data_IF_107958568977
#
_entry.id   IF_107958568977
#
_cell.length_a   1.000
_cell.length_b   1.000
_cell.length_c   1.000
_cell.angle_alpha   90.00
_cell.angle_beta   90.00
_cell.angle_gamma   90.00
#
_symmetry.space_group_name_H-M   'P 1'
#
loop_
_entity.id
_entity.type
_entity.pdbx_description
1 polymer ?
#
# COMPACT_ATOMS: atom_id res chain seq x y z
N UNK A 1 -0.68 -16.35 23.03
CA UNK A 1 -0.38 -15.85 21.80
C UNK A 1 -0.74 -14.19 22.02
N UNK A 2 0.74 -13.45 21.83
CA UNK A 2 0.05 -11.36 22.00
C UNK A 2 1.22 -11.40 20.97
N UNK A 3 0.48 -10.36 20.35
CA UNK A 3 1.24 -9.77 19.05
C UNK A 3 0.95 -8.50 18.99
N UNK A 4 2.14 -7.47 18.91
CA UNK A 4 1.97 -5.79 18.30
C UNK A 4 1.77 -6.27 16.86
N UNK A 5 0.91 -5.03 16.64
CA UNK A 5 1.29 -5.27 14.70
C UNK A 5 1.32 -3.87 14.48
N UNK A 6 1.97 -3.50 13.89
CA UNK A 6 2.89 -2.23 13.83
C UNK A 6 2.33 -1.80 12.05
N UNK A 7 1.63 -0.44 12.43
CA UNK A 7 0.96 -0.18 11.01
C UNK A 7 0.86 1.95 11.37
N UNK A 8 1.79 2.45 10.33
CA UNK A 8 1.73 3.93 10.64
C UNK A 8 0.34 4.68 10.81
N UNK A 9 -0.82 4.29 10.34
CA UNK A 9 -2.24 4.60 10.36
C UNK A 9 -3.06 3.20 11.25
N UNK A 10 -3.90 4.09 12.42
CA UNK A 10 -4.66 3.05 12.65
C UNK A 10 -6.40 3.66 12.42
N UNK A 11 -6.72 3.44 11.15
CA UNK A 11 -7.95 4.11 10.87
C UNK A 11 -7.71 3.54 9.17
N UNK A 12 -9.34 3.23 8.65
CA UNK A 12 -8.80 2.82 6.79
C UNK A 12 -8.86 3.75 6.04
N UNK A 13 -8.29 3.89 5.39
CA UNK A 13 -7.40 4.51 4.10
C UNK A 13 -6.88 3.85 3.12
N UNK A 14 -6.88 2.51 2.80
CA UNK A 14 -6.24 2.20 1.98
C UNK A 14 -6.53 0.44 2.29
N UNK A 15 -6.12 -0.46 1.15
CA UNK A 15 -5.40 -1.70 1.38
C UNK A 15 -4.90 -2.38 2.86
N UNK A 16 -3.48 -1.51 3.19
CA UNK A 16 -2.64 -2.22 4.07
C UNK A 16 -3.61 -1.90 5.61
N UNK A 17 -4.38 -1.05 5.94
CA UNK A 17 -4.80 -0.79 6.52
C UNK A 17 -6.52 -1.81 6.84
N UNK A 18 -7.53 -1.76 5.50
CA UNK A 18 -8.33 -2.87 5.71
C UNK A 18 -7.58 -4.28 5.87
N UNK A 19 -6.80 -4.49 5.41
CA UNK A 19 -5.93 -6.07 5.76
C UNK A 19 -5.52 -6.30 7.46
N UNK A 20 -5.16 -5.18 7.82
CA UNK A 20 -4.93 -4.70 9.49
C UNK A 20 -5.83 -5.32 10.58
N UNK A 21 -7.30 -3.87 9.87
CA UNK A 21 -8.12 -4.49 10.89
C UNK A 21 -8.72 -6.10 10.70
N UNK A 22 -8.76 -6.36 9.02
CA UNK A 22 -9.78 -7.97 9.35
C UNK A 22 -8.45 -9.12 10.10
N UNK A 23 -7.38 -8.95 9.96
CA UNK A 23 -6.24 -9.83 10.71
C UNK A 23 -5.93 -9.71 12.26
N UNK A 24 -6.84 -8.46 12.57
CA UNK A 24 -7.17 -8.12 14.42
C UNK A 24 -7.98 -9.12 14.47
N UNK A 25 -9.26 -8.86 13.63
CA UNK A 25 -10.65 -9.68 13.77
C UNK A 25 -10.30 -10.87 13.59
N UNK A 26 -9.31 -11.63 12.84
CA UNK A 26 -9.35 -13.04 12.55
C UNK A 26 -8.16 -13.60 13.56
N UNK A 27 -7.67 -12.53 13.98
CA UNK A 27 -6.62 -13.32 15.13
C UNK A 27 -7.62 -13.14 16.10
N UNK A 28 -8.34 -12.37 17.11
CA UNK A 28 -9.11 -12.64 17.98
C UNK A 28 -10.04 -13.73 18.05
N UNK A 29 -10.60 -14.07 17.14
CA UNK A 29 -11.44 -15.36 16.97
C UNK A 29 -10.34 -16.22 16.83
N UNK A 30 -9.43 -16.40 17.25
CA UNK A 30 -8.38 -17.74 17.25
C UNK A 30 -7.67 -17.53 18.70
N UNK A 31 -7.94 -16.33 19.63
CA UNK A 31 -7.63 -16.29 20.97
C UNK A 31 -6.37 -15.71 21.21
N UNK A 32 -6.09 -15.07 19.65
CA UNK A 32 -4.48 -14.22 19.81
C UNK A 32 -4.83 -12.56 20.24
N UNK A 33 -4.14 -12.19 21.29
CA UNK A 33 -4.28 -10.49 21.83
C UNK A 33 -3.15 -9.98 20.55
N UNK A 34 -4.26 -8.87 20.02
CA UNK A 34 -3.62 -8.00 19.01
C UNK A 34 -3.20 -6.60 19.29
N UNK A 35 -2.35 -6.07 19.81
CA UNK A 35 -1.85 -4.79 20.03
C UNK A 35 -1.72 -3.55 19.18
N UNK A 36 -2.40 -2.73 18.64
CA UNK A 36 -2.15 -1.87 17.57
C UNK A 36 -0.37 -0.89 18.42
N UNK A 37 0.28 -0.68 17.43
CA UNK A 37 1.32 0.24 17.02
C UNK A 37 0.76 1.03 15.92
N UNK A 38 0.96 2.48 16.33
CA UNK A 38 0.91 3.39 15.24
C UNK A 38 1.14 4.90 15.25
N UNK A 39 1.14 5.77 14.50
CA UNK A 39 1.06 7.49 14.86
C UNK A 39 -0.09 7.76 14.95
N UNK A 40 0.23 8.17 16.05
CA UNK A 40 -1.29 9.83 16.93
C UNK A 40 -1.87 10.25 15.84
N UNK A 41 -3.01 10.38 15.36
CA UNK A 41 -4.28 10.83 14.19
C UNK A 41 -5.17 11.31 14.71
N UNK A 42 -6.01 11.99 14.74
CA UNK A 42 -7.48 12.20 15.32
C UNK A 42 -8.47 11.45 14.39
N UNK A 43 -7.77 10.97 13.38
CA UNK A 43 -8.64 9.81 12.18
C UNK A 43 -8.73 8.33 13.16
N UNK A 44 -7.57 8.09 13.67
CA UNK A 44 -7.44 6.95 14.50
C UNK A 44 -8.80 6.59 15.62
N UNK A 45 -9.06 5.19 15.44
CA UNK A 45 -9.85 4.05 15.60
C UNK A 45 -9.80 4.54 17.35
N UNK A 46 -10.56 4.17 18.17
CA UNK A 46 -10.30 4.23 19.82
C UNK A 46 -9.22 3.13 20.49
N UNK A 47 -8.60 3.57 21.00
CA UNK A 47 -7.58 1.98 21.48
C UNK A 47 -7.21 2.62 22.97
N UNK A 48 -6.86 1.65 23.97
CA UNK A 48 -6.28 1.64 24.84
C UNK A 48 -4.72 1.77 24.87
N UNK A 49 -4.40 1.40 23.57
CA UNK A 49 -2.75 1.22 23.57
C UNK A 49 -2.35 3.06 22.51
N UNK A 50 -3.07 3.79 22.78
CA UNK A 50 -2.89 5.17 21.69
C UNK A 50 -1.93 6.25 22.84
N UNK A 51 -1.82 5.70 24.20
CA UNK A 51 -0.92 6.20 24.92
C UNK A 51 0.68 6.02 24.45
N UNK A 52 0.88 4.68 23.58
CA UNK A 52 1.90 4.41 23.40
C UNK A 52 2.49 4.67 21.87
N UNK A 53 1.49 5.52 21.25
CA UNK A 53 1.51 5.53 19.57
C UNK A 53 2.79 6.88 19.34
N UNK A 54 3.27 6.55 18.30
CA UNK A 54 4.14 7.58 18.48
C UNK A 54 3.75 9.16 17.80
N UNK A 55 4.72 10.32 18.12
CA UNK A 55 3.98 11.39 17.86
C UNK A 55 3.90 11.64 16.44
N UNK A 56 3.00 11.91 15.99
CA UNK A 56 2.72 12.81 14.68
C UNK A 56 4.16 14.00 14.18
N UNK A 57 4.69 13.89 12.85
CA UNK A 57 5.77 14.88 12.84
C UNK A 57 5.10 16.30 12.56
N UNK A 58 4.14 16.15 11.95
CA UNK A 58 3.62 17.38 11.58
C UNK A 58 1.85 17.31 11.92
N UNK A 59 0.90 18.53 11.98
CA UNK A 59 -0.15 18.16 12.13
C UNK A 59 -1.18 17.69 11.48
N UNK A 60 -0.69 17.69 9.96
CA UNK A 60 -0.57 16.99 8.48
C UNK A 60 -0.11 15.22 8.49
N UNK A 61 -0.74 14.56 8.35
CA UNK A 61 -0.28 13.22 7.57
C UNK A 61 0.17 13.04 6.89
N UNK A 62 0.26 13.78 5.56
CA UNK A 62 0.41 13.61 4.23
C UNK A 62 1.55 15.05 3.54
N UNK A 63 2.79 14.72 3.41
CA UNK A 63 3.81 15.53 2.93
C UNK A 63 3.60 16.58 2.06
N UNK A 64 2.39 16.16 1.42
CA UNK A 64 1.71 17.34 0.80
C UNK A 64 1.54 18.63 0.86
N UNK A 65 0.97 18.55 2.35
CA UNK A 65 0.00 19.74 2.91
C UNK A 65 0.58 20.45 4.31
N UNK A 66 1.98 19.73 4.54
CA UNK A 66 2.70 20.34 5.63
C UNK A 66 3.53 22.24 5.10
N UNK A 67 3.00 23.22 5.78
CA UNK A 67 3.67 24.48 5.40
C UNK A 67 5.32 24.14 5.67
N UNK A 68 6.28 24.31 4.53
CA UNK A 68 7.65 25.02 4.72
C UNK A 68 8.04 25.18 5.70
N UNK A 69 7.90 24.78 7.18
CA UNK A 69 8.55 25.85 8.30
C UNK A 69 9.89 25.10 8.84
N UNK A 70 10.55 25.61 9.09
CA UNK A 70 11.91 25.11 9.70
C UNK A 70 11.79 23.75 10.53
N UNK A 71 10.80 23.74 11.61
CA UNK A 71 10.56 22.73 12.78
C UNK A 71 9.93 21.53 12.14
N UNK A 72 9.41 21.71 10.93
CA UNK A 72 8.66 20.76 10.11
C UNK A 72 9.64 20.17 9.11
N UNK A 73 10.50 20.47 8.69
CA UNK A 73 11.60 20.18 7.98
C UNK A 73 12.51 19.37 8.97
N UNK A 74 12.87 19.50 10.13
CA UNK A 74 13.60 19.17 11.00
C UNK A 74 13.07 17.28 11.41
N UNK A 75 11.39 17.72 11.88
CA UNK A 75 10.64 16.28 11.89
C UNK A 75 10.41 15.60 10.57
N UNK A 76 10.55 15.77 9.78
CA UNK A 76 10.70 14.94 8.22
C UNK A 76 11.94 14.43 8.09
N UNK A 77 12.82 15.19 8.38
CA UNK A 77 14.55 15.08 8.51
C UNK A 77 14.78 13.31 9.08
N UNK A 78 13.77 13.43 10.17
CA UNK A 78 14.04 12.60 11.68
C UNK A 78 13.34 11.90 11.59
N UNK A 79 12.47 11.85 10.56
CA UNK A 79 11.40 10.62 10.60
C UNK A 79 11.50 10.02 9.64
N UNK A 80 11.71 10.13 7.79
CA UNK A 80 12.53 9.88 6.93
C UNK A 80 13.74 8.67 7.51
N UNK A 81 15.14 9.49 8.17
CA UNK A 81 15.85 8.90 8.61
C UNK A 81 15.67 7.69 9.97
N UNK A 82 15.23 8.58 10.84
CA UNK A 82 15.13 7.65 12.00
C UNK A 82 14.11 7.87 13.12
N UNK A 83 13.23 7.49 13.49
CA UNK A 83 12.52 7.83 14.21
C UNK A 83 12.69 7.40 15.96
N UNK A 84 13.27 8.06 16.58
CA UNK A 84 13.91 8.20 18.09
C UNK A 84 12.28 8.13 18.95
N UNK A 85 11.59 8.36 18.42
CA UNK A 85 10.07 8.49 19.60
C UNK A 85 9.61 7.26 19.29
N UNK A 86 9.30 6.85 17.92
CA UNK A 86 8.75 5.47 17.85
C UNK A 86 9.20 4.77 18.34
N UNK A 87 10.57 4.66 18.52
CA UNK A 87 11.74 3.32 18.73
C UNK A 87 11.78 3.33 20.36
N UNK A 88 11.68 4.51 21.06
CA UNK A 88 11.14 4.82 22.81
C UNK A 88 9.98 4.09 22.58
N UNK A 89 9.45 4.56 22.26
CA UNK A 89 7.47 4.26 22.45
C UNK A 89 6.95 2.41 22.35
N UNK A 90 7.61 2.52 21.12
CA UNK A 90 7.61 0.50 20.81
C UNK A 90 8.64 0.10 21.68
N UNK A 91 9.60 0.01 22.56
CA UNK A 91 10.16 -0.63 23.39
C UNK A 91 9.45 -0.61 24.91
N UNK A 92 9.10 0.65 24.43
CA UNK A 92 7.85 0.90 25.99
C UNK A 92 6.72 -0.12 25.84
N UNK A 93 6.17 -0.17 24.64
CA UNK A 93 5.07 -0.83 25.17
C UNK A 93 5.29 -2.11 24.80
N UNK A 94 6.29 -3.10 24.63
CA UNK A 94 7.11 -4.12 24.85
C UNK A 94 7.29 -4.63 26.47
N UNK A 95 7.77 -3.59 26.65
CA UNK A 95 8.05 -4.24 28.36
C UNK A 95 7.12 -4.00 29.04
N UNK A 96 6.09 -2.82 28.31
CA UNK A 96 4.89 -3.15 29.55
C UNK A 96 4.09 -4.14 28.78
N UNK A 97 3.68 -4.93 27.84
CA UNK A 97 2.77 -5.82 27.02
C UNK A 97 3.55 -7.17 27.38
N UNK A 98 4.64 -7.45 27.26
CA UNK A 98 5.46 -8.39 26.69
C UNK A 98 4.92 -9.51 25.83
N UNK A 99 4.73 -8.85 24.58
CA UNK A 99 4.56 -9.69 23.46
C UNK A 99 5.39 -10.82 22.75
N UNK A 100 4.88 -11.83 22.25
CA UNK A 100 5.51 -12.70 21.28
C UNK A 100 6.26 -12.40 20.16
N UNK A 101 5.34 -11.60 19.64
CA UNK A 101 5.92 -10.55 18.31
C UNK A 101 5.72 -9.37 18.12
N UNK A 102 6.75 -8.83 16.95
CA UNK A 102 5.89 -7.95 16.75
C UNK A 102 6.00 -7.57 14.88
N UNK A 103 4.75 -7.49 14.51
CA UNK A 103 4.22 -7.86 13.15
C UNK A 103 4.60 -6.46 12.31
N UNK A 104 5.33 -5.76 11.74
CA UNK A 104 5.36 -4.81 10.60
C UNK A 104 4.32 -4.79 9.69
N UNK A 105 3.36 -4.24 9.60
CA UNK A 105 2.90 -3.85 8.03
C UNK A 105 3.37 -3.04 7.12
N UNK A 106 3.69 -1.77 7.83
CA UNK A 106 3.66 -0.54 6.97
C UNK A 106 4.77 0.37 8.33
N UNK A 107 6.36 0.39 8.58
CA UNK A 107 7.35 1.47 8.79
C UNK A 107 7.43 2.85 7.90
N UNK A 108 7.24 2.72 6.92
CA UNK A 108 8.16 3.75 5.82
C UNK A 108 7.09 5.48 6.38
N UNK A 109 8.31 6.52 6.22
CA UNK A 109 8.11 7.87 6.53
C UNK A 109 7.33 8.73 7.73
N UNK A 110 7.21 7.53 8.61
CA UNK A 110 6.13 8.00 9.79
C UNK A 110 7.06 6.87 10.73
N UNK A 111 7.10 5.79 11.05
CA UNK A 111 7.86 5.20 11.97
C UNK A 111 8.89 4.90 12.01
N UNK A 112 9.69 4.40 10.40
CA UNK A 112 10.76 4.18 10.24
C UNK A 112 11.34 2.78 10.94
N UNK A 113 12.57 2.14 10.08
CA UNK A 113 13.49 1.13 10.38
C UNK A 113 13.83 0.78 12.01
N UNK A 114 13.46 2.26 12.71
CA UNK A 114 14.11 2.37 14.07
C UNK A 114 12.95 1.29 15.09
N UNK A 115 11.34 0.91 14.98
CA UNK A 115 11.01 -0.03 15.82
C UNK A 115 11.36 -1.39 14.87
N UNK A 116 11.49 -1.73 14.04
CA UNK A 116 12.72 -2.78 13.75
C UNK A 116 13.78 -3.28 15.07
N UNK A 117 14.99 -1.94 14.93
CA UNK A 117 15.62 -1.92 16.17
C UNK A 117 14.98 -1.96 17.60
N UNK A 118 13.46 -1.34 17.62
CA UNK A 118 12.96 -0.95 18.81
C UNK A 118 12.65 -2.81 18.99
N UNK A 119 12.32 -3.41 18.89
CA UNK A 119 12.03 -5.17 19.20
C UNK A 119 12.89 -5.57 18.91
N UNK A 120 14.08 -5.82 18.22
CA UNK A 120 15.52 -6.46 18.36
C UNK A 120 16.08 -6.13 20.01
N UNK A 121 16.21 -4.68 20.17
CA UNK A 121 16.27 -4.38 21.50
C UNK A 121 15.93 -5.02 22.91
N UNK A 122 14.74 -5.38 22.53
CA UNK A 122 13.82 -5.65 23.52
C UNK A 122 13.84 -7.35 23.37
N UNK A 123 15.04 -8.14 22.45
CA UNK A 123 14.43 -9.66 22.25
C UNK A 123 13.23 -10.09 21.22
N UNK A 124 12.06 -9.68 21.28
CA UNK A 124 10.84 -9.84 20.38
C UNK A 124 11.40 -10.49 19.12
N UNK A 125 9.98 -11.13 18.58
CA UNK A 125 10.71 -11.86 17.18
C UNK A 125 10.07 -10.64 16.40
N UNK A 126 10.63 -10.90 14.93
CA UNK A 126 10.30 -9.57 14.30
C UNK A 126 9.36 -10.28 12.76
N UNK A 127 8.59 -9.95 12.36
CA UNK A 127 7.91 -10.24 11.53
C UNK A 127 7.34 -8.74 10.99
N UNK A 128 7.99 -8.74 9.16
CA UNK A 128 7.57 -8.12 8.58
C UNK A 128 6.71 -8.41 6.93
N UNK A 129 5.79 -7.81 7.36
CA UNK A 129 4.97 -7.86 5.89
C UNK A 129 5.07 -7.02 4.88
N UNK A 130 5.35 -8.18 3.40
CA UNK A 130 6.12 -6.82 2.06
C UNK A 130 4.56 -6.07 1.73
N UNK A 131 4.49 -4.61 2.67
CA UNK A 131 3.45 -4.19 1.71
C UNK A 131 3.75 -3.25 0.42
N UNK A 132 5.51 -2.90 0.34
CA UNK A 132 5.71 -2.05 -1.30
C UNK A 132 6.77 -2.48 -1.57
N UNK A 133 8.01 -2.06 -2.07
CA UNK A 133 9.24 -2.01 -2.34
C UNK A 133 10.19 -1.07 -2.03
N UNK A 134 9.69 -0.45 -0.97
CA UNK A 134 10.78 0.59 0.10
C UNK A 134 11.92 0.44 0.77
N UNK A 135 12.33 -0.55 0.70
CA UNK A 135 13.80 -1.84 0.75
C UNK A 135 14.35 -1.39 -0.65
N UNK A 136 14.19 -1.19 -1.82
CA UNK A 136 14.77 -1.52 -2.41
C UNK A 136 14.72 0.14 -3.44
N UNK A 137 13.42 0.87 -3.53
CA UNK A 137 12.86 1.93 -4.43
C UNK A 137 12.63 2.60 -3.61
N UNK A 138 13.51 4.17 -3.62
CA UNK A 138 12.87 5.38 -3.05
C UNK A 138 11.73 5.66 -3.41
N UNK A 139 10.84 5.44 -4.05
CA UNK A 139 9.90 5.95 -4.64
C UNK A 139 8.60 4.43 -4.47
N UNK A 140 9.25 3.29 -3.96
CA UNK A 140 8.38 2.08 -3.49
C UNK A 140 7.58 1.36 -4.24
N UNK A 141 7.59 1.74 -5.70
CA UNK A 141 6.71 1.49 -6.89
C UNK A 141 7.43 0.97 -7.89
N UNK A 142 8.65 1.12 -8.17
CA UNK A 142 9.76 0.62 -8.88
C UNK A 142 9.24 0.97 -10.67
N UNK A 143 8.22 2.10 -10.58
CA UNK A 143 8.15 2.80 -11.63
C UNK A 143 8.44 4.53 -12.02
N UNK A 144 9.27 4.52 -13.39
CA UNK A 144 9.72 6.14 -13.28
C UNK A 144 8.93 6.53 -14.69
N UNK A 145 8.39 7.48 -14.71
CA UNK A 145 7.35 7.39 -15.83
C UNK A 145 6.53 6.43 -15.75
N UNK A 146 5.91 5.95 -17.34
CA UNK A 146 5.27 4.86 -17.45
C UNK A 146 6.33 3.79 -17.47
N UNK A 147 7.39 3.59 -17.28
CA UNK A 147 8.05 2.21 -17.41
C UNK A 147 9.09 1.86 -16.10
N UNK A 148 8.33 0.29 -15.91
CA UNK A 148 9.36 -0.20 -14.71
C UNK A 148 10.55 0.34 -14.55
N UNK A 149 11.09 0.25 -13.24
CA UNK A 149 12.69 0.88 -13.61
C UNK A 149 12.48 -0.04 -12.09
N UNK A 150 13.72 -0.97 -12.33
CA UNK A 150 14.77 -1.62 -11.37
C UNK A 150 16.21 -1.12 -10.99
N UNK A 151 16.02 0.30 -11.46
CA UNK A 151 17.67 0.59 -11.44
C UNK A 151 18.30 0.81 -9.97
N UNK A 152 17.10 1.24 -8.98
CA UNK A 152 17.80 0.61 -7.19
C UNK A 152 18.20 -0.63 -6.69
N UNK A 153 17.38 -1.47 -6.97
CA UNK A 153 17.58 -2.54 -6.70
C UNK A 153 18.88 -3.36 -5.72
N UNK A 154 20.47 -2.75 -6.54
CA UNK A 154 21.43 -3.01 -5.96
C UNK A 154 22.14 -2.09 -5.12
N UNK A 155 21.27 -0.69 -4.87
CA UNK A 155 22.12 0.15 -3.94
C UNK A 155 22.34 1.24 -4.60
N UNK A 156 22.40 1.00 -6.34
CA UNK A 156 22.48 2.74 -7.25
C UNK A 156 21.37 3.23 -7.38
N UNK A 157 21.77 4.26 -6.69
CA UNK A 157 20.59 5.11 -6.53
C UNK A 157 21.06 6.41 -7.85
N UNK A 158 21.63 6.73 -8.72
CA UNK A 158 22.18 7.47 -9.65
C UNK A 158 20.84 7.63 -10.22
N UNK A 159 20.22 6.98 -11.08
CA UNK A 159 19.05 7.11 -11.51
C UNK A 159 17.95 8.06 -11.08
N UNK A 160 17.31 7.45 -9.56
CA UNK A 160 16.40 8.33 -8.40
C UNK A 160 17.14 9.37 -8.17
N UNK A 161 17.62 9.90 -8.06
CA UNK A 161 18.76 11.03 -7.95
C UNK A 161 18.35 12.17 -9.09
N UNK A 162 18.92 11.23 -10.55
CA UNK A 162 18.72 12.40 -11.78
C UNK A 162 17.13 12.65 -12.09
N UNK A 163 15.87 11.65 -12.22
CA UNK A 163 14.61 11.57 -11.91
C UNK A 163 14.05 12.12 -11.05
N UNK A 164 14.80 12.78 -10.16
CA UNK A 164 14.06 13.33 -8.71
C UNK A 164 12.66 12.50 -7.75
N UNK A 165 12.83 10.94 -8.17
CA UNK A 165 11.78 9.82 -8.03
C UNK A 165 10.88 10.28 -7.00
N UNK A 166 11.52 10.94 -5.41
CA UNK A 166 10.41 11.19 -4.38
C UNK A 166 9.69 12.48 -5.20
N UNK A 167 9.00 12.17 -5.12
CA UNK A 167 7.70 13.40 -5.42
C UNK A 167 8.17 15.01 -6.46
N UNK A 168 9.34 13.94 -7.43
CA UNK A 168 9.78 15.37 -8.14
C UNK A 168 11.23 16.21 -7.27
N UNK A 169 11.37 16.24 -6.05
CA UNK A 169 12.20 16.56 -5.18
C UNK A 169 13.49 16.10 -5.35
N UNK A 170 14.78 17.09 -5.85
CA UNK A 170 15.93 16.33 -5.54
C UNK A 170 16.49 16.71 -3.97
N UNK A 171 16.12 17.10 -3.46
CA UNK A 171 16.23 17.35 -2.21
C UNK A 171 15.47 15.93 -1.37
N UNK A 172 14.33 15.37 -1.44
CA UNK A 172 13.52 14.65 -1.00
C UNK A 172 14.18 13.34 -1.58
N UNK A 173 14.85 13.32 -2.82
CA UNK A 173 14.98 11.88 -3.18
C UNK A 173 16.61 11.67 -2.85
N UNK A 174 17.49 12.83 -2.31
CA UNK A 174 18.47 12.78 -1.80
C UNK A 174 18.42 12.26 -0.31
N UNK A 175 17.66 12.89 0.80
CA UNK A 175 16.88 12.35 2.23
C UNK A 175 16.56 10.94 2.05
N UNK A 176 16.43 10.20 0.88
CA UNK A 176 15.72 9.25 1.17
C UNK A 176 16.32 8.20 1.09
N UNK A 177 17.38 8.95 -0.90
CA UNK A 177 18.49 7.91 -0.92
C UNK A 177 19.62 7.84 0.55
N UNK A 178 19.78 8.84 0.91
CA UNK A 178 20.56 8.76 2.19
C UNK A 178 20.10 8.03 3.67
N UNK A 179 18.93 7.95 3.76
CA UNK A 179 18.26 7.35 4.37
C UNK A 179 18.42 5.60 4.25
N UNK A 180 18.03 5.25 2.88
CA UNK A 180 18.25 3.39 2.48
C UNK A 180 19.48 3.04 2.62
N UNK A 181 20.93 4.46 2.20
CA UNK A 181 22.06 3.91 2.45
C UNK A 181 22.29 3.82 4.06
N UNK A 182 21.74 4.55 4.85
CA UNK A 182 21.83 4.11 6.34
C UNK A 182 21.59 2.46 6.77
N UNK A 183 20.29 2.23 6.29
CA UNK A 183 19.52 1.48 6.24
C UNK A 183 20.66 0.13 6.07
N UNK A 184 21.03 0.36 4.88
CA UNK A 184 21.57 -0.56 4.18
C UNK A 184 23.18 -0.93 5.12
N UNK A 185 23.44 0.66 5.31
CA UNK A 185 24.78 0.31 6.45
C UNK A 185 24.58 -0.47 7.86
N UNK A 186 23.44 -0.03 8.50
CA UNK A 186 23.44 -0.45 10.15
C UNK A 186 22.53 -1.84 9.48
N UNK A 187 22.53 -2.55 8.36
CA UNK A 187 21.58 -3.81 8.53
C UNK A 187 20.54 -4.03 9.00
N UNK A 188 19.96 -3.16 9.20
CA UNK A 188 18.18 -2.70 10.13
C UNK A 188 17.22 -3.88 9.73
N UNK A 189 17.42 -4.57 8.45
CA UNK A 189 16.53 -5.29 7.58
C UNK A 189 17.04 -6.73 8.81
N UNK A 190 18.51 -7.07 8.51
CA UNK A 190 19.12 -8.35 8.95
C UNK A 190 18.53 -8.63 9.63
N UNK A 191 18.16 -7.97 10.93
CA UNK A 191 17.34 -7.72 12.20
C UNK A 191 15.81 -8.59 12.20
N UNK A 192 15.22 -8.43 11.12
CA UNK A 192 13.95 -9.35 10.62
C UNK A 192 14.37 -10.67 10.61
N UNK A 193 12.95 -11.57 11.57
CA UNK A 193 13.41 -13.25 11.53
C UNK A 193 12.73 -13.23 10.55
N UNK A 194 11.36 -13.08 9.68
CA UNK A 194 10.46 -13.44 9.04
C UNK A 194 9.89 -12.11 7.80
N UNK A 195 10.37 -12.28 6.60
CA UNK A 195 9.26 -11.54 5.73
C UNK A 195 8.24 -12.15 5.26
N UNK A 196 7.12 -11.93 5.66
CA UNK A 196 5.70 -12.38 4.74
C UNK A 196 5.85 -11.79 3.54
N UNK A 197 5.91 -12.64 1.89
CA UNK A 197 5.50 -11.96 0.93
C UNK A 197 4.27 -12.47 0.52
N UNK A 198 2.99 -11.85 -0.20
CA UNK A 198 1.99 -12.26 -0.50
C UNK A 198 1.59 -12.97 -1.87
N UNK A 199 2.78 -12.49 -2.73
CA UNK A 199 3.06 -13.38 -4.48
C UNK A 199 4.06 -13.97 -4.16
N UNK A 200 4.50 -14.84 -5.03
CA UNK A 200 5.81 -15.47 -5.81
C UNK A 200 6.45 -14.00 -6.15
N UNK A 201 6.00 -13.42 -6.93
CA UNK A 201 6.62 -12.28 -7.64
C UNK A 201 7.31 -11.31 -6.20
N UNK A 202 6.59 -10.89 -5.50
CA UNK A 202 7.18 -10.44 -4.04
C UNK A 202 8.26 -11.31 -3.50
N UNK A 203 8.36 -12.47 -3.17
CA UNK A 203 9.11 -13.27 -3.05
C UNK A 203 10.74 -13.42 -3.60
N UNK A 204 10.29 -13.43 -4.81
CA UNK A 204 11.30 -13.33 -5.76
C UNK A 204 12.05 -11.99 -5.74
N UNK A 205 11.20 -10.97 -5.51
CA UNK A 205 12.27 -9.42 -5.55
C UNK A 205 13.04 -9.59 -4.66
N UNK A 206 12.56 -9.99 -3.48
CA UNK A 206 12.85 -9.56 -2.03
C UNK A 206 14.67 -11.24 -2.35
N UNK A 207 14.19 -11.96 -2.77
CA UNK A 207 15.92 -12.77 -2.99
C UNK A 207 16.66 -12.55 -4.11
N UNK A 208 16.01 -11.47 -4.96
CA UNK A 208 16.84 -10.72 -5.82
C UNK A 208 17.17 -9.68 -5.43
N UNK A 209 17.12 -8.78 -4.12
CA UNK A 209 17.45 -8.02 -3.25
C UNK A 209 18.22 -8.43 -2.53
N UNK A 210 18.52 -9.49 -2.14
CA UNK A 210 19.39 -10.07 -1.08
C UNK A 210 19.37 -10.70 -0.25
N UNK A 211 17.51 -10.80 0.45
CA UNK A 211 17.48 -11.26 1.15
C UNK A 211 17.14 -12.94 1.58
N UNK A 212 17.80 -13.90 2.14
CA UNK A 212 17.93 -15.39 2.15
C UNK A 212 16.38 -15.92 2.69
N UNK A 213 16.40 -16.93 1.24
CA UNK A 213 15.06 -17.56 0.75
C UNK A 213 14.60 -17.66 2.65
N UNK A 214 15.40 -18.55 3.02
CA UNK A 214 15.04 -18.84 4.46
C UNK A 214 14.08 -18.40 5.52
N UNK A 215 14.62 -17.08 5.24
CA UNK A 215 13.56 -16.18 6.04
C UNK A 215 12.29 -15.57 5.35
N UNK A 216 12.26 -15.96 4.36
CA UNK A 216 10.86 -15.54 3.64
C UNK A 216 9.79 -16.28 3.55
N UNK A 217 8.86 -16.31 4.27
CA UNK A 217 7.26 -16.99 3.75
C UNK A 217 6.61 -16.17 2.93
N UNK A 218 5.70 -17.15 2.43
CA UNK A 218 4.56 -17.12 1.13
C UNK A 218 3.28 -17.35 2.27
N UNK A 219 2.83 -16.17 2.29
CA UNK A 219 1.35 -15.60 2.72
C UNK A 219 0.44 -15.12 1.86
N UNK A 220 -0.47 -15.59 1.20
CA UNK A 220 -1.17 -14.43 0.21
C UNK A 220 -2.34 -13.69 1.30
N UNK A 221 -3.11 -12.39 0.56
CA UNK A 221 -3.44 -11.78 1.34
C UNK A 221 -4.90 -12.58 1.28
N UNK A 222 -5.76 -12.58 2.51
CA UNK A 222 -7.13 -13.45 2.43
C UNK A 222 -8.26 -11.88 2.53
N UNK A 223 -9.22 -12.93 2.27
CA UNK A 223 -10.65 -12.31 2.12
C UNK A 223 -11.52 -13.49 3.26
N UNK A 224 -12.32 -12.53 4.15
CA UNK A 224 -13.45 -13.72 4.83
C UNK A 224 -14.50 -13.72 3.73
N UNK A 225 -14.90 -14.88 2.85
CA UNK A 225 -15.51 -15.46 1.68
C UNK A 225 -16.94 -15.84 2.42
N UNK A 226 -16.99 -15.97 3.62
CA UNK A 226 -18.44 -16.87 4.39
C UNK A 226 -19.72 -15.71 4.03
N UNK A 227 -19.40 -14.59 3.79
CA UNK A 227 -20.59 -14.16 3.99
C UNK A 227 -20.38 -13.29 2.11
N UNK A 228 -19.82 -13.92 1.74
CA UNK A 228 -19.81 -13.54 -0.12
C UNK A 228 -20.23 -14.81 -0.36
N UNK A 229 -21.49 -14.22 -1.29
CA UNK A 229 -21.75 -15.42 -2.51
C UNK A 229 -21.97 -15.09 -3.74
N UNK A 230 -20.68 -16.04 -4.70
CA UNK A 230 -20.90 -16.08 -5.93
C UNK A 230 -21.84 -15.31 -6.45
N UNK A 231 -21.86 -14.41 -7.42
CA UNK A 231 -22.61 -13.83 -8.63
C UNK A 231 -22.06 -14.38 -9.85
N UNK A 232 -23.31 -14.97 -10.41
CA UNK A 232 -22.35 -15.47 -11.99
C UNK A 232 -23.28 -14.26 -13.54
N UNK A 233 -24.33 -14.07 -12.55
CA UNK A 233 -25.25 -12.88 -13.61
C UNK A 233 -24.31 -11.40 -13.96
N UNK A 234 -24.72 -10.93 -15.07
CA UNK A 234 -24.05 -9.62 -15.24
C UNK A 234 -25.02 -8.75 -15.91
N UNK A 235 -24.61 -7.44 -15.75
CA UNK A 235 -25.27 -6.09 -16.99
C UNK A 235 -24.07 -6.11 -17.89
N UNK A 236 -24.09 -5.56 -18.86
CA UNK A 236 -23.20 -4.84 -19.99
C UNK A 236 -22.45 -3.44 -19.17
N UNK A 237 -21.73 -4.01 -18.51
CA UNK A 237 -20.63 -3.35 -17.37
C UNK A 237 -19.18 -3.48 -17.32
N UNK A 238 -18.18 -3.34 -17.58
CA UNK A 238 -16.65 -3.79 -16.74
C UNK A 238 -16.49 -2.51 -15.93
N UNK A 239 -16.24 -3.28 -14.61
CA UNK A 239 -15.42 -2.59 -13.57
C UNK A 239 -14.15 -2.15 -13.07
N UNK A 240 -13.80 -0.72 -12.83
CA UNK A 240 -12.81 -0.34 -12.65
C UNK A 240 -12.59 -0.10 -10.88
N UNK A 241 -12.21 -1.00 -10.19
CA UNK A 241 -12.56 -0.85 -8.44
C UNK A 241 -10.93 -0.31 -8.16
N UNK A 242 -10.80 1.17 -8.17
CA UNK A 242 -9.88 1.75 -7.01
C UNK A 242 -9.69 2.86 -7.29
N UNK A 243 -8.54 3.36 -6.93
CA UNK A 243 -8.58 5.20 -6.90
C UNK A 243 -7.89 5.36 -8.38
N UNK A 244 -8.27 6.04 -8.88
CA UNK A 244 -7.83 6.75 -9.96
C UNK A 244 -6.40 7.61 -9.88
N UNK A 245 -5.16 6.59 -9.84
CA UNK A 245 -4.08 7.07 -9.83
C UNK A 245 -3.12 6.63 -10.78
N UNK A 246 -2.24 7.38 -11.47
CA UNK A 246 -1.82 7.21 -12.65
C UNK A 246 -1.01 5.73 -12.86
N UNK A 247 -0.58 5.23 -11.03
CA UNK A 247 0.46 3.73 -11.68
C UNK A 247 -1.06 2.91 -11.98
N UNK A 248 -2.20 2.65 -11.53
CA UNK A 248 -3.79 2.14 -11.77
C UNK A 248 -4.08 2.30 -12.92
N UNK A 249 -3.03 2.77 -13.97
CA UNK A 249 -3.86 2.78 -15.19
C UNK A 249 -5.36 2.81 -15.64
N UNK A 250 -5.36 3.91 -15.34
CA UNK A 250 -7.08 3.52 -15.93
C UNK A 250 -7.66 4.66 -16.73
N UNK A 251 -6.42 5.28 -17.30
CA UNK A 251 -6.53 6.20 -18.68
C UNK A 251 -6.52 4.52 -19.96
N UNK A 252 -5.99 3.53 -19.65
CA UNK A 252 -5.84 2.30 -20.52
C UNK A 252 -7.09 1.66 -20.16
N UNK A 253 -8.01 2.18 -19.23
CA UNK A 253 -9.31 1.37 -19.49
C UNK A 253 -10.07 1.97 -20.28
N UNK A 254 -9.85 3.30 -20.30
CA UNK A 254 -11.08 4.31 -21.08
C UNK A 254 -10.54 4.27 -22.05
N UNK A 255 -8.92 3.89 -23.13
CA UNK A 255 -8.58 3.61 -24.21
C UNK A 255 -9.30 2.57 -24.67
N UNK A 256 -9.24 1.44 -24.17
CA UNK A 256 -9.54 0.45 -24.43
C UNK A 256 -11.27 0.87 -24.87
N UNK A 257 -12.24 1.49 -24.22
CA UNK A 257 -13.93 1.61 -24.72
C UNK A 257 -13.79 2.25 -26.28
N UNK A 258 -13.02 2.96 -26.62
CA UNK A 258 -12.51 2.94 -27.70
C UNK A 258 -12.97 1.67 -29.24
N UNK A 259 -12.63 0.81 -28.41
CA UNK A 259 -12.75 -0.65 -29.65
C UNK A 259 -13.97 -1.25 -29.30
N UNK A 260 -14.96 -0.75 -28.58
CA UNK A 260 -16.13 -1.39 -27.76
C UNK A 260 -16.95 -0.14 -28.29
N UNK A 261 -17.39 1.26 -29.23
CA UNK A 261 -18.26 1.93 -29.55
C UNK A 261 -19.40 1.47 -30.07
N UNK A 262 -19.26 0.43 -31.20
CA UNK A 262 -20.24 -0.02 -31.42
C UNK A 262 -21.28 -0.80 -30.50
N UNK A 263 -20.82 -0.99 -29.56
CA UNK A 263 -21.55 -2.20 -28.25
C UNK A 263 -22.49 -1.28 -27.23
N UNK A 264 -23.08 -1.99 -26.57
CA UNK A 264 -23.61 -1.11 -25.37
C UNK A 264 -22.93 -1.44 -23.93
N UNK A 265 -21.81 -1.67 -24.33
CA UNK A 265 -21.05 -2.12 -22.68
C UNK A 265 -20.48 -0.66 -22.32
N UNK A 266 -20.38 -0.55 -20.94
CA UNK A 266 -19.78 0.74 -20.40
C UNK A 266 -18.45 0.27 -19.75
N UNK A 267 -18.02 1.50 -19.48
CA UNK A 267 -16.42 1.08 -17.95
C UNK A 267 -17.36 1.37 -16.89
N UNK A 268 -17.19 1.76 -15.83
CA UNK A 268 -18.00 2.02 -14.63
C UNK A 268 -16.57 2.13 -13.94
N UNK A 269 -16.29 3.36 -13.17
CA UNK A 269 -14.91 3.58 -12.36
C UNK A 269 -15.42 4.21 -10.98
N UNK A 270 -14.85 3.22 -10.03
CA UNK A 270 -15.36 3.52 -8.82
C UNK A 270 -14.42 5.34 -8.33
N UNK A 271 -15.14 5.86 -8.16
CA UNK A 271 -14.35 7.33 -7.56
C UNK A 271 -15.30 8.63 -8.70
N UNK A 272 -14.32 9.62 -8.39
CA UNK A 272 -15.20 10.55 -9.08
C UNK A 272 -13.85 11.45 -9.47
N UNK A 273 -14.16 12.53 -10.71
CA UNK A 273 -12.85 13.31 -11.30
C UNK A 273 -13.22 14.52 -10.46
N UNK A 274 -11.69 14.36 -9.98
CA UNK A 274 -11.15 15.51 -9.05
C UNK A 274 -10.76 16.87 -9.87
N UNK A 275 -10.75 18.04 -9.21
CA UNK A 275 -9.55 19.11 -9.63
C UNK A 275 -8.68 18.70 -10.16
N UNK A 276 -8.05 17.94 -9.61
CA UNK A 276 -6.82 17.21 -9.95
C UNK A 276 -6.39 17.41 -11.42
N UNK A 277 -5.28 17.57 -11.84
CA UNK A 277 -4.55 17.79 -13.33
C UNK A 277 -4.65 16.32 -13.64
N UNK A 278 -4.64 15.20 -13.30
CA UNK A 278 -4.72 14.39 -13.69
C UNK A 278 -6.10 13.61 -13.72
N UNK A 279 -6.60 13.84 -12.97
CA UNK A 279 -8.20 13.76 -13.48
C UNK A 279 -8.65 14.52 -14.37
N UNK A 280 -8.55 16.20 -14.78
CA UNK A 280 -8.86 16.48 -15.62
C UNK A 280 -8.19 16.29 -17.42
N UNK A 281 -7.09 16.21 -17.06
CA UNK A 281 -6.31 15.21 -18.52
C UNK A 281 -7.04 14.32 -18.50
N UNK A 282 -7.70 13.47 -17.82
CA UNK A 282 -8.42 11.94 -18.20
C UNK A 282 -9.86 12.51 -18.68
N UNK A 283 -10.38 13.63 -17.91
CA UNK A 283 -11.71 14.18 -18.06
C UNK A 283 -11.69 14.75 -20.15
N UNK A 284 -10.33 15.30 -20.13
CA UNK A 284 -10.36 16.03 -21.43
C UNK A 284 -10.33 14.84 -22.56
N UNK A 285 -9.99 13.64 -22.47
CA UNK A 285 -9.52 12.85 -23.02
C UNK A 285 -10.54 12.18 -23.45
N UNK A 286 -11.57 11.68 -22.17
CA UNK A 286 -12.47 11.16 -22.49
C UNK A 286 -13.62 12.01 -23.35
N UNK A 287 -13.43 13.16 -23.29
CA UNK A 287 -14.73 14.21 -23.91
C UNK A 287 -13.93 14.19 -25.62
N UNK A 288 -12.65 14.62 -26.01
CA UNK A 288 -12.16 14.69 -27.09
C UNK A 288 -12.32 13.39 -27.76
N UNK A 289 -12.55 12.22 -27.46
CA UNK A 289 -12.31 10.92 -28.05
C UNK A 289 -13.96 10.56 -27.83
N UNK A 290 -14.79 11.33 -27.23
CA UNK A 290 -16.15 11.01 -27.50
C UNK A 290 -16.46 9.76 -26.70
N UNK A 291 -15.83 9.91 -25.58
CA UNK A 291 -16.37 8.46 -24.62
C UNK A 291 -17.33 9.14 -23.83
N UNK A 292 -17.96 10.06 -23.68
CA UNK A 292 -19.01 10.51 -22.60
C UNK A 292 -19.87 9.51 -22.30
N UNK A 293 -20.44 8.84 -22.99
CA UNK A 293 -21.62 7.86 -23.14
C UNK A 293 -21.04 6.19 -23.09
N UNK A 294 -19.60 6.47 -22.66
CA UNK A 294 -18.94 4.75 -22.80
C UNK A 294 -18.85 4.64 -21.21
N UNK A 295 -18.32 6.07 -20.39
CA UNK A 295 -17.62 6.01 -19.21
C UNK A 295 -18.78 6.84 -17.96
N UNK A 296 -18.83 5.63 -16.98
CA UNK A 296 -19.50 6.34 -15.90
C UNK A 296 -18.60 6.40 -14.62
N UNK A 297 -18.64 7.42 -13.83
CA UNK A 297 -18.02 7.72 -12.35
C UNK A 297 -18.99 7.33 -11.56
N UNK A 298 -19.29 6.07 -10.59
CA UNK A 298 -19.72 5.94 -9.50
C UNK A 298 -20.16 6.87 -8.38
N UNK A 299 -18.90 7.68 -8.75
CA UNK A 299 -18.55 8.13 -6.74
C UNK A 299 -17.81 6.71 -5.72
N UNK A 300 -17.84 7.01 -5.08
CA UNK A 300 -17.15 6.61 -3.54
C UNK A 300 -18.33 5.61 -3.26
N UNK A 301 -18.05 4.66 -3.50
CA UNK A 301 -19.47 3.43 -2.64
C UNK A 301 -19.32 2.21 -1.76
N UNK A 302 -19.62 2.33 -1.11
CA UNK A 302 -19.28 0.81 0.41
C UNK A 302 -20.41 0.31 0.19
N UNK A 303 -20.66 -0.89 1.21
CA UNK A 303 -21.11 -1.49 1.58
C UNK A 303 -22.32 -2.09 0.84
N UNK A 304 -23.19 -2.83 0.86
CA UNK A 304 -23.92 -3.01 0.05
C UNK A 304 -24.13 -2.74 -1.52
N UNK A 305 -23.88 -1.32 -1.78
CA UNK A 305 -24.44 -0.62 -2.88
C UNK A 305 -22.84 -0.91 -4.14
N UNK A 306 -21.68 -1.36 -3.30
CA UNK A 306 -20.36 -1.54 -3.75
C UNK A 306 -20.05 -3.27 -4.02
N UNK A 307 -21.06 -4.05 -3.06
CA UNK A 307 -21.34 -5.34 -3.59
C UNK A 307 -22.41 -5.70 -5.49
N UNK A 308 -23.19 -5.01 -5.24
CA UNK A 308 -23.91 -4.77 -6.11
C UNK A 308 -23.45 -4.37 -7.82
N UNK A 309 -22.57 -3.39 -7.00
CA UNK A 309 -21.75 -2.83 -8.54
C UNK A 309 -20.46 -4.04 -8.79
N UNK A 310 -20.16 -4.91 -8.11
CA UNK A 310 -19.19 -6.14 -8.28
C UNK A 310 -20.25 -6.71 -8.74
N UNK A 311 -21.13 -7.50 -8.32
CA UNK A 311 -21.52 -8.90 -8.78
C UNK A 311 -22.53 -8.95 -10.26
N UNK A 312 -22.85 -7.37 -10.26
CA UNK A 312 -23.49 -6.70 -11.51
C UNK A 312 -22.73 -6.86 -12.62
N UNK A 313 -21.04 -6.91 -12.35
CA UNK A 313 -20.01 -6.42 -13.58
C UNK A 313 -19.79 -7.83 -14.21
N UNK A 314 -19.38 -7.35 -15.36
CA UNK A 314 -19.39 -8.35 -16.52
C UNK A 314 -17.90 -9.06 -16.12
N UNK A 315 -16.95 -8.00 -15.93
CA UNK A 315 -15.71 -8.27 -15.28
C UNK A 315 -15.19 -7.05 -14.37
N UNK A 316 -14.15 -7.58 -13.83
CA UNK A 316 -13.11 -6.75 -13.16
C UNK A 316 -12.02 -6.37 -13.97
N UNK A 317 -11.38 -4.54 -14.23
CA UNK A 317 -10.42 -4.32 -15.02
C UNK A 317 -9.08 -3.45 -14.03
N UNK A 318 -8.01 -4.45 -13.91
CA UNK A 318 -6.96 -3.73 -13.68
C UNK A 318 -6.20 -3.37 -14.37
N UNK A 319 -5.95 -2.58 -15.58
CA UNK A 319 -4.80 -2.32 -16.24
C UNK A 319 -3.56 -1.79 -15.46
N UNK A 320 -3.11 -2.03 -14.40
CA UNK A 320 -2.10 -1.47 -13.57
C UNK A 320 -0.59 -1.36 -14.15
N UNK A 321 -0.16 0.02 -14.45
CA UNK A 321 1.62 -0.15 -15.26
C UNK A 321 2.39 -0.54 -14.17
N UNK A 322 2.54 -0.63 -12.74
CA UNK A 322 3.35 -0.36 -11.73
C UNK A 322 3.28 -1.90 -11.30
N UNK A 323 4.24 -2.65 -10.38
CA UNK A 323 4.29 -3.76 -9.91
C UNK A 323 2.82 -3.69 -8.53
N UNK A 324 1.85 -4.40 -8.71
CA UNK A 324 1.08 -4.56 -7.99
C UNK A 324 1.94 -5.64 -6.65
N UNK A 325 1.10 -5.55 -5.63
CA UNK A 325 1.71 -6.69 -4.54
C UNK A 325 0.43 -7.60 -4.04
N UNK A 326 -0.25 -8.15 -4.42
CA UNK A 326 -1.42 -8.92 -4.82
C UNK A 326 -2.47 -8.16 -4.19
N UNK A 327 -3.39 -7.35 -5.47
CA UNK A 327 -4.69 -6.54 -4.70
C UNK A 327 -5.45 -6.98 -4.26
N UNK A 328 -6.29 -6.21 -3.34
CA UNK A 328 -7.60 -6.92 -3.09
C UNK A 328 -8.26 -6.84 -3.96
N UNK A 329 -8.91 -5.90 -4.96
CA UNK A 329 -9.73 -6.07 -6.14
C UNK A 329 -9.97 -7.29 -6.71
N UNK A 330 -8.47 -7.97 -6.90
CA UNK A 330 -8.50 -9.02 -7.86
C UNK A 330 -9.11 -10.11 -6.79
N UNK A 331 -8.56 -10.25 -5.53
CA UNK A 331 -9.37 -11.27 -4.74
C UNK A 331 -10.97 -11.20 -4.18
N UNK A 332 -10.85 -9.72 -4.34
CA UNK A 332 -12.65 -9.61 -4.23
C UNK A 332 -13.35 -10.04 -5.54
N UNK A 333 -13.22 -9.49 -6.28
CA UNK A 333 -13.20 -10.07 -7.43
C UNK A 333 -13.40 -11.47 -7.65
N UNK A 334 -12.67 -12.69 -7.24
CA UNK A 334 -12.66 -13.97 -7.48
C UNK A 334 -13.60 -14.36 -6.97
N UNK A 335 -13.60 -13.66 -5.21
CA UNK A 335 -14.54 -14.14 -3.85
C UNK A 335 -16.26 -13.85 -4.88
N UNK A 336 -16.06 -13.23 -5.68
CA UNK A 336 -17.67 -12.64 -6.27
C UNK A 336 -17.97 -13.20 -7.50
N UNK A 337 -17.26 -14.47 -7.80
CA UNK A 337 -17.12 -14.69 -9.25
C UNK A 337 -16.68 -14.29 -10.43
N UNK A 338 -16.27 -13.13 -10.69
CA UNK A 338 -16.53 -12.48 -11.30
C UNK A 338 -14.23 -12.17 -11.83
N UNK A 339 -14.40 -12.37 -13.19
CA UNK A 339 -12.96 -12.98 -13.76
C UNK A 339 -12.83 -11.25 -13.65
N UNK A 340 -11.40 -11.41 -13.92
CA UNK A 340 -10.73 -10.09 -14.08
C UNK A 340 -9.74 -10.14 -15.32
N UNK A 341 -9.90 -9.11 -16.11
CA UNK A 341 -8.84 -8.55 -17.13
C UNK A 341 -7.51 -7.78 -16.26
N UNK A 342 -6.58 -8.18 -16.64
CA UNK A 342 -5.14 -7.23 -15.94
C UNK A 342 -4.18 -7.33 -16.86
N UNK A 343 -3.26 -6.33 -16.47
CA UNK A 343 -1.85 -5.80 -17.19
C UNK A 343 -0.93 -7.12 -16.61
N UNK A 344 0.08 -8.21 -17.83
CA UNK A 344 0.68 -9.14 -17.60
C UNK A 344 1.84 -8.41 -16.76
N UNK A 345 1.45 -8.05 -15.43
CA UNK A 345 2.55 -7.58 -14.64
C UNK A 345 2.83 -7.78 -13.24
N UNK A 346 3.67 -7.97 -12.45
CA UNK A 346 4.33 -7.97 -11.21
C UNK A 346 3.12 -9.35 -10.33
N UNK A 347 2.37 -9.23 -9.60
CA UNK A 347 1.50 -10.51 -9.04
C UNK A 347 0.43 -10.39 -9.80
N UNK A 348 0.38 -9.40 -10.55
CA UNK A 348 -1.05 -9.77 -11.61
C UNK A 348 -0.92 -11.13 -12.60
N UNK A 349 0.41 -11.32 -12.93
CA UNK A 349 0.54 -11.97 -13.87
C UNK A 349 0.42 -13.65 -13.34
N UNK A 350 0.45 -13.57 -11.88
CA UNK A 350 0.32 -14.80 -11.14
C UNK A 350 -1.55 -15.39 -11.10
#
# INVERSE_FOLDING_TARGET
MKIIIANYRYFIAGGPEKYMFKFMEAAKNRGIEVIPFSVNNPQNEDCEYSKYFAKPRSKQLMYADTKKNLSNIIGMVRATVWNFDAEMRLRKLIRDTHPDAVYILHEVNQLSPSIIRAAKKEGVRIVHRISDFFMFCPKYDFLCGDEICESCMHGDYSKAIHEKCVKGSKAGTYLRVAAMKLYAKTKVFDDVDKFICTCNFSKNKLVEGGIPEDKIALVPTFIDSTQIEPCYEHDKYFLFLGRMAHQKGTIYAIEAMKYLEDTDYVLKITGEISESKEDQEIWKYICDNGLKNKIVFTGFLHGQELTDLIDRSTCIVTPAIWYENMPNTVIEAYAHGKPVVSSRIGSLAE
#
